data_IF_132816936130
#
_entry.id   IF_132816936130
#
_cell.length_a   1.000
_cell.length_b   1.000
_cell.length_c   1.000
_cell.angle_alpha   90.00
_cell.angle_beta   90.00
_cell.angle_gamma   90.00
#
_symmetry.space_group_name_H-M   'P 1'
#
loop_
_entity.id
_entity.type
_entity.pdbx_description
1 polymer ?
#
# COMPACT_ATOMS: atom_id res chain seq x y z
N UNK A 1 -8.21 8.60 -19.94
CA UNK A 1 -7.18 8.29 -18.87
C UNK A 1 -7.47 9.04 -17.90
N UNK A 2 -7.34 7.97 -16.56
CA UNK A 2 -7.22 8.76 -15.03
C UNK A 2 -6.17 9.57 -15.15
N UNK A 3 -6.20 10.70 -14.60
CA UNK A 3 -5.40 11.65 -13.71
C UNK A 3 -4.51 11.52 -13.43
N UNK A 4 -4.40 10.30 -12.45
CA UNK A 4 -3.58 9.51 -11.32
C UNK A 4 -2.39 9.15 -11.62
N UNK A 5 -1.70 9.32 -10.74
CA UNK A 5 -0.03 8.65 -11.12
C UNK A 5 -0.27 7.40 -10.24
N UNK A 6 0.64 6.15 -10.35
CA UNK A 6 1.30 5.54 -9.58
C UNK A 6 2.01 5.54 -8.70
N UNK A 7 1.89 5.26 -7.66
CA UNK A 7 3.37 5.43 -6.55
C UNK A 7 3.41 3.69 -6.19
N UNK A 8 4.63 3.27 -6.53
CA UNK A 8 4.73 1.71 -6.25
C UNK A 8 6.00 1.38 -5.25
N UNK A 9 5.75 0.38 -4.45
CA UNK A 9 7.00 0.18 -4.08
C UNK A 9 7.20 -1.53 -4.91
N UNK A 10 8.45 -2.15 -4.87
CA UNK A 10 8.97 -3.26 -5.37
C UNK A 10 9.34 -4.25 -4.79
N UNK A 11 9.53 -5.10 -4.09
CA UNK A 11 10.32 -6.19 -3.70
C UNK A 11 10.08 -7.41 -4.39
N UNK A 12 10.68 -8.23 -5.35
CA UNK A 12 10.45 -9.37 -5.83
C UNK A 12 12.19 -9.92 -6.19
N UNK A 13 12.18 -10.91 -5.03
CA UNK A 13 14.19 -11.15 -4.96
C UNK A 13 13.76 -12.42 -6.22
N UNK A 14 12.61 -13.13 -6.08
CA UNK A 14 12.65 -14.16 -7.32
C UNK A 14 12.21 -14.50 -8.65
N UNK A 15 11.79 -13.03 -8.83
CA UNK A 15 11.01 -12.58 -9.97
C UNK A 15 9.99 -13.11 -10.69
N UNK A 16 9.27 -13.25 -9.59
CA UNK A 16 8.03 -13.83 -10.16
C UNK A 16 6.95 -12.68 -10.67
N UNK A 17 7.27 -11.43 -10.35
CA UNK A 17 6.35 -10.39 -10.76
C UNK A 17 6.69 -10.33 -12.43
N UNK A 18 8.04 -10.69 -13.10
CA UNK A 18 8.59 -10.20 -14.28
C UNK A 18 7.28 -10.15 -15.49
N UNK A 19 7.02 -11.37 -15.38
CA UNK A 19 5.64 -11.92 -16.36
C UNK A 19 4.64 -11.03 -16.22
N UNK A 20 3.89 -11.02 -15.45
CA UNK A 20 2.63 -10.41 -14.75
C UNK A 20 2.99 -8.72 -15.18
N UNK A 21 3.96 -7.52 -14.94
CA UNK A 21 4.46 -6.96 -15.47
C UNK A 21 4.15 -6.80 -16.87
N UNK A 22 5.09 -7.45 -17.48
CA UNK A 22 4.77 -7.33 -19.00
C UNK A 22 3.66 -7.84 -19.37
N UNK A 23 2.96 -8.42 -19.46
CA UNK A 23 1.30 -8.55 -19.71
C UNK A 23 0.35 -7.71 -19.32
N UNK A 24 0.52 -7.04 -18.18
CA UNK A 24 -0.22 -5.50 -17.44
C UNK A 24 0.44 -4.60 -17.87
N UNK A 25 1.34 -4.52 -18.55
CA UNK A 25 1.65 -3.08 -19.17
C UNK A 25 0.81 -2.34 -19.98
N UNK A 26 0.33 -2.87 -20.67
CA UNK A 26 -1.12 -2.02 -21.80
C UNK A 26 -1.99 -1.77 -20.50
N UNK A 27 -2.90 -2.26 -19.53
CA UNK A 27 -3.76 -2.05 -18.79
C UNK A 27 -3.02 -1.13 -17.94
N UNK A 28 -2.19 -1.48 -17.08
CA UNK A 28 -1.13 -0.37 -16.22
C UNK A 28 -1.29 1.11 -17.30
N UNK A 29 -1.08 1.21 -18.34
CA UNK A 29 -1.14 2.59 -19.45
C UNK A 29 -2.43 3.05 -19.62
N UNK A 30 -3.55 2.23 -19.64
CA UNK A 30 -4.58 2.92 -19.96
C UNK A 30 -5.67 3.32 -18.75
N UNK A 31 -5.00 2.52 -17.05
CA UNK A 31 -5.79 2.72 -16.05
C UNK A 31 -5.05 4.20 -15.09
N UNK A 32 -3.84 4.50 -15.56
CA UNK A 32 -2.96 5.55 -15.07
C UNK A 32 -1.93 6.72 -15.98
N UNK A 33 -2.19 7.78 -15.18
CA UNK A 33 -1.42 8.72 -15.98
C UNK A 33 -0.40 8.61 -16.15
N UNK A 34 0.99 7.98 -15.32
CA UNK A 34 1.98 8.10 -14.93
C UNK A 34 2.71 6.52 -13.86
N UNK A 35 3.40 5.96 -13.94
CA UNK A 35 4.31 4.97 -13.48
C UNK A 35 5.18 5.04 -12.84
N UNK A 36 5.35 5.49 -11.54
CA UNK A 36 6.18 5.53 -11.07
C UNK A 36 6.78 4.00 -9.74
N UNK A 37 7.92 3.86 -10.00
CA UNK A 37 7.73 2.41 -9.00
C UNK A 37 9.77 2.68 -8.38
N UNK A 38 9.58 2.43 -7.25
CA UNK A 38 10.76 2.27 -6.42
C UNK A 38 11.22 0.66 -5.68
N UNK A 39 11.90 0.60 -6.24
CA UNK A 39 12.23 -0.99 -6.80
C UNK A 39 13.97 -0.86 -5.57
N UNK A 40 12.99 -2.33 -4.94
CA UNK A 40 14.01 -2.57 -4.01
C UNK A 40 15.70 -3.28 -4.37
N UNK A 41 16.59 -3.03 -4.02
CA UNK A 41 17.94 -3.25 -4.90
C UNK A 41 18.01 -4.94 -4.73
N UNK A 42 17.12 -6.10 -3.79
CA UNK A 42 17.19 -7.64 -3.99
C UNK A 42 16.02 -7.84 -5.37
N UNK A 43 15.27 -6.92 -5.45
CA UNK A 43 14.36 -7.15 -6.79
C UNK A 43 15.13 -8.36 -7.96
N UNK A 44 14.89 -9.02 -8.21
CA UNK A 44 14.97 -9.73 -9.42
C UNK A 44 15.19 -9.20 -11.09
N UNK A 45 16.43 -9.50 -11.22
CA UNK A 45 17.03 -8.72 -12.81
C UNK A 45 15.46 -8.56 -13.74
N UNK A 46 15.08 -10.11 -14.15
CA UNK A 46 13.99 -9.69 -15.03
C UNK A 46 13.09 -8.82 -14.43
N UNK A 47 12.25 -8.51 -13.33
CA UNK A 47 11.17 -8.01 -12.86
C UNK A 47 11.90 -6.48 -12.86
N UNK A 48 12.98 -5.91 -12.70
CA UNK A 48 13.91 -4.67 -12.84
C UNK A 48 13.76 -4.24 -14.48
N UNK A 49 13.58 -5.59 -15.39
CA UNK A 49 13.86 -5.27 -16.81
C UNK A 49 12.62 -4.56 -17.11
N UNK A 50 11.44 -6.13 -16.70
CA UNK A 50 10.13 -5.40 -17.43
C UNK A 50 9.92 -4.52 -17.13
N UNK A 51 9.96 -3.71 -15.65
CA UNK A 51 9.65 -2.45 -15.13
C UNK A 51 10.64 -1.70 -15.61
N UNK A 52 11.35 -1.57 -15.81
CA UNK A 52 12.24 -0.68 -16.74
C UNK A 52 11.75 -0.08 -18.09
N UNK A 53 10.92 -1.08 -18.85
CA UNK A 53 10.16 -0.87 -19.74
C UNK A 53 8.73 -0.72 -19.86
N UNK A 54 8.18 -0.41 -19.02
CA UNK A 54 6.61 0.00 -18.36
C UNK A 54 6.65 1.53 -17.68
N UNK A 55 7.46 0.98 -16.39
CA UNK A 55 7.66 2.23 -15.90
C UNK A 55 8.11 3.90 -16.33
N UNK A 56 7.66 5.07 -16.31
CA UNK A 56 8.15 5.96 -16.48
C UNK A 56 9.46 6.91 -15.90
N UNK A 57 9.19 6.51 -14.22
CA UNK A 57 10.04 6.76 -13.62
C UNK A 57 10.94 5.52 -12.65
N UNK A 58 11.80 5.48 -12.47
CA UNK A 58 12.17 4.30 -11.27
C UNK A 58 13.20 4.66 -10.65
N UNK A 59 13.60 4.49 -9.20
CA UNK A 59 14.53 4.64 -8.46
C UNK A 59 14.82 3.14 -7.92
N UNK A 60 15.73 3.12 -7.04
CA UNK A 60 16.23 1.65 -5.97
C UNK A 60 16.78 2.25 -4.51
N UNK A 61 15.81 1.44 -4.05
CA UNK A 61 15.94 1.41 -2.66
C UNK A 61 16.48 0.28 -1.80
N UNK A 62 17.25 0.16 -0.62
CA UNK A 62 17.63 -0.61 -0.24
C UNK A 62 16.66 -1.57 0.65
N UNK A 63 16.34 -2.83 0.85
CA UNK A 63 15.96 -4.45 0.88
C UNK A 63 15.75 -4.11 2.23
N UNK A 64 15.41 -3.18 2.81
CA UNK A 64 15.53 -2.92 4.70
C UNK A 64 13.75 -2.88 5.06
N UNK A 65 13.48 -3.56 5.72
CA UNK A 65 12.32 -3.86 6.34
C UNK A 65 11.59 -2.30 7.57
N UNK A 66 12.85 -1.92 7.96
CA UNK A 66 12.73 -0.89 8.65
C UNK A 66 12.67 0.43 7.97
N UNK A 67 12.81 0.47 6.75
CA UNK A 67 13.16 1.64 5.85
C UNK A 67 12.16 1.49 4.78
N UNK A 68 11.28 0.44 5.12
CA UNK A 68 9.44 0.60 3.91
C UNK A 68 8.80 2.15 4.02
N UNK A 69 8.75 2.45 4.90
CA UNK A 69 8.19 3.97 5.17
C UNK A 69 9.00 4.94 4.04
N UNK A 70 10.05 5.29 4.42
CA UNK A 70 10.89 5.97 3.45
C UNK A 70 10.99 5.08 1.87
N UNK A 71 11.16 4.16 1.41
CA UNK A 71 10.74 3.95 0.08
C UNK A 71 9.25 4.13 -0.16
N UNK A 72 8.28 4.23 0.47
CA UNK A 72 7.15 4.40 -0.01
C UNK A 72 7.05 6.03 -0.05
N UNK A 73 7.05 6.90 1.01
CA UNK A 73 7.50 8.39 0.38
C UNK A 73 8.49 8.70 -0.67
N UNK A 74 9.73 8.14 -0.82
CA UNK A 74 10.70 8.35 -2.10
C UNK A 74 9.48 7.72 -3.36
N UNK A 75 8.51 6.84 -3.60
CA UNK A 75 8.12 6.41 -4.41
C UNK A 75 7.03 7.70 -4.42
N UNK A 76 5.91 8.36 -3.54
CA UNK A 76 5.46 9.69 -3.54
C UNK A 76 6.35 10.76 -4.70
N UNK A 77 7.48 10.67 -3.96
CA UNK A 77 8.22 11.66 -4.49
C UNK A 77 8.52 11.74 -5.80
N UNK A 78 8.70 10.50 -6.63
CA UNK A 78 8.50 9.67 -7.56
C UNK A 78 7.95 9.81 -8.56
N UNK A 79 6.83 9.76 -8.26
CA UNK A 79 5.16 10.46 -9.08
C UNK A 79 4.98 11.36 -8.98
N UNK A 80 5.45 12.44 -8.25
CA UNK A 80 5.38 14.01 -8.52
C UNK A 80 4.04 14.24 -7.76
N UNK A 81 4.01 16.10 -7.80
CA UNK A 81 3.04 16.39 -6.37
C UNK A 81 2.06 17.21 -7.25
N UNK A 82 2.23 17.04 -8.71
CA UNK A 82 1.24 17.73 -9.56
C UNK A 82 -0.06 17.27 -10.11
N UNK A 83 -0.08 16.25 -9.53
CA UNK A 83 -1.47 15.29 -9.75
C UNK A 83 -1.98 14.53 -8.74
N UNK A 84 -2.89 14.00 -8.33
CA UNK A 84 -3.25 12.97 -7.71
C UNK A 84 -2.02 11.47 -8.14
N UNK A 85 -1.89 11.00 -6.85
CA UNK A 85 -1.44 9.41 -6.95
C UNK A 85 -2.22 8.36 -6.25
N UNK A 86 -1.72 7.27 -6.49
CA UNK A 86 -2.44 6.03 -6.12
C UNK A 86 -0.99 5.38 -5.35
N UNK A 87 -1.11 5.35 -4.45
CA UNK A 87 0.51 4.47 -3.55
C UNK A 87 -0.33 3.05 -3.52
N UNK A 88 0.33 1.82 -3.55
CA UNK A 88 0.19 0.55 -3.03
C UNK A 88 1.46 -0.34 -3.59
N UNK A 89 1.58 -1.19 -3.05
CA UNK A 89 2.87 -2.55 -3.45
C UNK A 89 2.54 -2.64 -4.92
N UNK A 90 3.71 -3.32 -5.59
CA UNK A 90 3.07 -3.36 -6.90
C UNK A 90 2.48 -4.56 -7.19
N UNK A 91 2.91 -5.96 -6.31
CA UNK A 91 2.36 -7.19 -6.35
C UNK A 91 0.58 -6.70 -6.29
N UNK A 92 0.30 -6.13 -5.18
CA UNK A 92 -1.18 -5.67 -4.88
C UNK A 92 -1.94 -5.08 -6.10
N UNK A 93 -1.35 -4.18 -6.83
CA UNK A 93 -1.63 -3.43 -8.27
C UNK A 93 -1.83 -4.47 -9.12
N UNK A 94 -1.10 -5.34 -9.31
CA UNK A 94 -1.22 -6.37 -11.09
C UNK A 94 -2.39 -7.20 -10.48
N UNK A 95 -2.37 -7.95 -9.12
CA UNK A 95 -3.42 -8.60 -8.81
C UNK A 95 -4.62 -7.73 -8.85
N UNK A 96 -5.04 -6.45 -8.71
CA UNK A 96 -6.30 -6.18 -8.40
C UNK A 96 -6.41 -5.49 -9.56
N UNK A 97 -5.68 -5.47 -10.62
CA UNK A 97 -5.84 -5.37 -12.36
C UNK A 97 -6.68 -6.35 -12.69
N UNK A 98 -5.75 -7.71 -12.30
CA UNK A 98 -6.15 -9.26 -12.91
C UNK A 98 -7.33 -9.53 -12.63
N UNK A 99 -7.75 -8.99 -11.16
CA UNK A 99 -9.01 -9.69 -10.46
C UNK A 99 -10.32 -8.43 -10.50
N UNK A 100 -9.98 -7.32 -10.47
CA UNK A 100 -11.17 -6.37 -10.44
C UNK A 100 -10.80 -5.03 -11.23
N UNK A 101 -10.47 -5.06 -12.19
CA UNK A 101 -9.77 -3.87 -13.23
C UNK A 101 -11.19 -2.50 -12.58
N UNK A 102 -12.59 -3.20 -12.88
CA UNK A 102 -13.62 -2.02 -12.56
C UNK A 102 -13.39 -1.63 -10.96
N UNK A 103 -13.16 -2.29 -10.33
CA UNK A 103 -12.79 -1.97 -8.90
C UNK A 103 -11.90 -1.10 -8.73
N UNK A 104 -10.54 -0.99 -9.18
CA UNK A 104 -9.82 -0.12 -9.58
C UNK A 104 -10.25 1.10 -10.00
N UNK A 105 -10.87 1.03 -11.27
CA UNK A 105 -11.06 2.08 -11.94
C UNK A 105 -12.30 3.25 -11.07
N UNK A 106 -13.10 2.27 -10.51
CA UNK A 106 -14.22 2.90 -9.58
C UNK A 106 -13.20 3.47 -8.32
N UNK A 107 -12.08 3.23 -7.41
CA UNK A 107 -11.72 4.16 -6.79
C UNK A 107 -10.63 5.27 -7.29
N UNK A 108 -9.86 4.98 -8.67
CA UNK A 108 -9.63 6.29 -9.18
C UNK A 108 -10.18 6.91 -9.50
N UNK A 109 -11.60 7.16 -9.97
CA UNK A 109 -12.43 8.34 -10.20
C UNK A 109 -13.37 8.40 -8.94
N UNK A 110 -13.43 7.64 -7.83
CA UNK A 110 -14.35 8.26 -6.79
C UNK A 110 -13.70 9.12 -6.16
N UNK A 111 -15.00 10.12 -5.57
CA UNK A 111 -14.82 11.48 -4.98
C UNK A 111 -13.49 12.50 -4.69
N UNK A 112 -13.34 13.10 -6.64
CA UNK A 112 -12.08 13.54 -6.58
C UNK A 112 -11.34 14.75 -5.70
N UNK A 113 -12.55 15.09 -4.68
CA UNK A 113 -12.34 16.32 -3.76
C UNK A 113 -11.61 15.95 -2.66
N UNK A 114 -11.58 14.50 -2.37
CA UNK A 114 -11.02 13.66 -1.57
C UNK A 114 -9.49 14.06 -1.17
N UNK A 115 -8.70 14.31 -0.09
CA UNK A 115 -7.30 14.62 -0.43
C UNK A 115 -6.77 13.05 0.05
N UNK A 116 -7.28 12.55 0.92
CA UNK A 116 -6.57 11.16 1.24
C UNK A 116 -7.59 10.09 1.29
N UNK A 117 -8.02 9.40 0.38
CA UNK A 117 -8.38 7.63 -0.07
C UNK A 117 -8.28 6.65 0.55
N UNK A 118 -8.36 6.21 1.85
CA UNK A 118 -7.90 4.70 2.27
C UNK A 118 -8.52 3.85 1.80
N UNK A 119 -7.71 3.34 0.99
CA UNK A 119 -8.47 1.52 0.39
C UNK A 119 -8.24 0.45 1.31
N UNK A 120 -9.29 -0.13 1.97
CA UNK A 120 -9.22 -1.63 2.91
C UNK A 120 -9.51 -2.63 2.24
N UNK A 121 -9.40 -3.20 2.92
CA UNK A 121 -10.03 -5.01 2.34
C UNK A 121 -11.32 -4.56 2.28
N UNK A 122 -12.32 -5.78 1.82
CA UNK A 122 -13.55 -6.20 2.46
C UNK A 122 -13.42 -7.16 3.11
N UNK A 123 -14.96 -7.07 4.31
CA UNK A 123 -15.07 -8.30 5.31
C UNK A 123 -14.51 -9.38 4.84
N UNK A 124 -15.37 -9.61 3.47
CA UNK A 124 -14.16 -10.99 2.82
C UNK A 124 -12.94 -11.72 2.85
N UNK A 125 -12.29 -10.40 1.93
CA UNK A 125 -11.29 -10.42 1.84
C UNK A 125 -10.07 -10.36 3.18
N UNK A 126 -10.83 -9.68 3.94
CA UNK A 126 -9.53 -9.78 5.34
C UNK A 126 -10.24 -10.97 6.10
N UNK A 127 -11.14 -11.45 5.82
CA UNK A 127 -11.71 -12.59 6.31
C UNK A 127 -10.48 -13.96 6.12
N UNK A 128 -10.35 -13.93 5.19
CA UNK A 128 -9.40 -14.93 4.40
C UNK A 128 -8.07 -14.89 4.57
N UNK A 129 -7.62 -13.99 5.09
CA UNK A 129 -6.52 -13.30 5.57
C UNK A 129 -5.53 -14.96 6.82
N UNK A 130 -4.55 -14.83 6.76
CA UNK A 130 -3.66 -15.66 7.52
C UNK A 130 -4.57 -15.32 9.04
N UNK A 131 -4.73 -16.53 10.24
CA UNK A 131 -4.85 -15.94 11.62
C UNK A 131 -3.85 -14.79 11.86
N UNK A 132 -2.60 -14.97 11.85
CA UNK A 132 -1.86 -14.32 12.37
C UNK A 132 -2.00 -12.86 12.10
N UNK A 133 -2.30 -12.73 10.38
CA UNK A 133 -2.00 -11.18 10.24
C UNK A 133 -3.77 -10.81 10.57
N UNK A 134 -4.70 -11.06 10.50
CA UNK A 134 -6.16 -10.70 10.89
C UNK A 134 -5.56 -10.38 12.59
N UNK A 135 -5.99 -11.42 13.35
CA UNK A 135 -5.68 -11.11 15.01
C UNK A 135 -4.97 -9.62 15.07
N UNK A 136 -3.50 -9.73 14.51
CA UNK A 136 -2.86 -8.67 14.81
C UNK A 136 -3.41 -7.11 14.11
N UNK A 137 -3.66 -7.46 13.05
CA UNK A 137 -4.43 -6.38 12.05
C UNK A 137 -5.40 -5.31 13.18
N UNK A 138 -6.38 -6.09 13.26
CA UNK A 138 -7.41 -6.21 13.99
C UNK A 138 -7.56 -5.08 15.73
N UNK A 139 -6.09 -5.95 15.79
CA UNK A 139 -5.68 -5.21 17.30
C UNK A 139 -5.24 -3.33 16.89
N UNK A 140 -4.87 -3.36 15.67
CA UNK A 140 -4.30 -1.96 15.22
C UNK A 140 -5.46 -0.89 15.06
N UNK A 141 -6.02 -1.96 13.50
CA UNK A 141 -7.24 -0.94 13.30
C UNK A 141 -7.80 -0.44 14.31
N UNK A 142 -8.41 -1.99 15.61
CA UNK A 142 -9.08 -1.26 16.79
C UNK A 142 -8.53 0.01 17.35
N UNK A 143 -7.52 0.23 17.83
CA UNK A 143 -6.55 1.04 18.32
C UNK A 143 -7.07 2.67 17.36
N UNK A 144 -6.73 2.44 16.23
CA UNK A 144 -7.39 3.41 15.26
C UNK A 144 -8.64 4.12 15.04
N UNK A 145 -9.40 2.86 15.37
CA UNK A 145 -10.89 3.28 15.77
C UNK A 145 -11.15 4.34 17.20
N UNK A 146 -10.24 4.01 18.03
CA UNK A 146 -10.59 4.13 19.47
C UNK A 146 -9.79 5.70 19.35
N UNK A 147 -8.74 6.10 18.40
CA UNK A 147 -8.18 7.34 18.41
C UNK A 147 -9.19 8.49 17.58
N UNK A 148 -9.58 8.17 16.65
CA UNK A 148 -10.47 8.64 15.47
C UNK A 148 -11.56 8.63 15.56
N UNK A 149 -12.45 7.53 15.95
CA UNK A 149 -13.88 7.18 15.20
C UNK A 149 -14.01 6.39 14.20
N UNK A 150 -12.74 6.77 13.26
CA UNK A 150 -13.26 5.44 12.48
C UNK A 150 -12.52 4.25 12.31
N UNK A 151 -13.29 3.40 11.83
CA UNK A 151 -13.61 1.70 11.80
C UNK A 151 -13.31 1.09 10.11
N UNK A 152 -11.96 1.64 10.14
CA UNK A 152 -11.10 1.05 8.68
C UNK A 152 -9.84 0.10 9.04
N UNK A 153 -9.86 -0.42 7.78
CA UNK A 153 -8.76 -1.46 7.50
C UNK A 153 -7.34 -0.61 6.66
N UNK A 154 -6.45 -0.04 7.51
CA UNK A 154 -5.84 0.21 7.21
C UNK A 154 -4.05 -0.12 6.98
N UNK A 155 -4.36 -1.68 7.12
CA UNK A 155 -2.99 -2.12 7.18
C UNK A 155 -2.68 -3.17 5.65
N UNK A 156 -3.05 -2.77 4.47
CA UNK A 156 -3.24 -2.98 3.03
C UNK A 156 -2.37 -2.03 2.14
N UNK A 157 -2.19 -0.66 2.83
CA UNK A 157 -1.17 0.14 2.45
C UNK A 157 -1.60 0.93 1.28
N UNK A 158 -2.57 0.57 1.01
CA UNK A 158 -3.27 1.50 -0.91
C UNK A 158 -4.25 2.93 -0.08
N UNK A 159 -3.92 3.51 -0.76
CA UNK A 159 -4.24 5.37 -0.68
C UNK A 159 -3.77 6.06 -1.61
N UNK A 160 -5.16 6.69 -1.99
CA UNK A 160 -5.25 7.76 -3.10
C UNK A 160 -5.11 8.87 -2.16
N UNK A 161 -4.54 9.38 -3.16
CA UNK A 161 -3.62 10.65 -2.37
C UNK A 161 -3.91 11.84 -3.54
N UNK A 162 -4.05 12.79 -3.06
CA UNK A 162 -4.42 14.02 -3.65
C UNK A 162 -2.70 15.00 -3.63
N UNK A 163 -2.13 15.76 -4.47
CA UNK A 163 -1.05 16.70 -4.51
C UNK A 163 -0.75 17.51 -3.15
N UNK A 164 -2.01 17.93 -2.44
CA UNK A 164 -1.87 18.58 -1.20
C UNK A 164 -1.49 17.21 -0.36
N UNK A 165 -2.24 16.09 -0.08
CA UNK A 165 -2.01 15.06 0.94
C UNK A 165 -0.71 14.66 0.23
N UNK A 166 0.18 14.60 -0.78
CA UNK A 166 1.68 13.92 -0.76
C UNK A 166 2.68 15.02 -0.75
N UNK A 167 2.11 16.58 -0.90
CA UNK A 167 2.88 17.39 -0.30
C UNK A 167 3.14 17.49 0.90
N UNK A 168 1.84 17.57 1.74
CA UNK A 168 1.86 17.08 3.48
C UNK A 168 2.70 16.17 3.89
N UNK A 169 2.48 14.67 3.57
CA UNK A 169 3.27 13.63 3.65
C UNK A 169 4.72 13.97 3.39
N UNK A 170 5.27 13.94 2.25
CA UNK A 170 6.76 14.71 1.97
C UNK A 170 7.35 15.43 3.01
N UNK A 171 6.77 16.33 3.41
CA UNK A 171 7.20 16.95 4.66
C UNK A 171 7.06 16.95 6.18
N UNK A 172 6.48 16.14 6.37
CA UNK A 172 6.12 16.01 7.75
C UNK A 172 5.98 14.58 8.17
N UNK A 173 5.90 13.45 7.28
CA UNK A 173 6.05 12.49 7.54
C UNK A 173 7.56 11.86 8.43
N UNK A 174 7.55 11.02 9.36
CA UNK A 174 8.39 10.92 9.94
C UNK A 174 8.73 9.39 10.14
N UNK A 175 7.87 8.64 9.86
CA UNK A 175 8.22 6.84 10.34
C UNK A 175 8.64 6.46 9.08
N UNK A 176 9.63 5.80 9.35
CA UNK A 176 10.71 5.13 7.82
C UNK A 176 10.39 4.06 8.09
N UNK A 177 9.43 3.21 9.11
CA UNK A 177 9.00 2.03 9.00
C UNK A 177 7.23 1.47 8.44
N UNK A 178 7.01 0.60 8.45
CA UNK A 178 5.79 0.34 7.42
C UNK A 178 4.44 1.10 8.58
N UNK A 179 4.47 1.19 9.31
CA UNK A 179 3.85 2.17 10.72
C UNK A 179 3.17 3.13 9.91
N UNK A 180 4.18 3.63 8.86
CA UNK A 180 3.59 4.84 7.93
C UNK A 180 1.77 4.91 7.31
N UNK A 181 1.72 3.64 7.57
CA UNK A 181 0.21 2.96 6.95
C UNK A 181 -0.96 3.74 8.39
N UNK A 182 -0.64 4.06 9.56
CA UNK A 182 -1.63 4.59 10.33
C UNK A 182 -0.80 6.52 10.30
N UNK A 183 0.73 6.51 10.01
CA UNK A 183 1.28 7.90 10.32
C UNK A 183 0.12 8.65 9.03
N UNK A 184 0.33 8.13 7.71
CA UNK A 184 -0.25 9.64 6.84
C UNK A 184 -1.71 9.31 6.82
N UNK A 185 -3.10 8.82 7.04
CA UNK A 185 -3.91 9.33 7.32
C UNK A 185 -4.19 9.98 8.46
N UNK A 186 -3.25 9.85 9.86
CA UNK A 186 -3.14 10.61 10.59
C UNK A 186 -2.97 12.06 10.51
N UNK A 187 -1.68 12.36 9.98
CA UNK A 187 -1.32 13.34 9.46
C UNK A 187 -2.66 14.35 8.75
N UNK A 188 -3.13 13.31 7.76
CA UNK A 188 -3.83 14.56 6.87
C UNK A 188 -5.36 14.45 7.65
N UNK A 189 -5.67 13.91 8.76
CA UNK A 189 -6.60 14.27 9.56
C UNK A 189 -6.14 15.51 10.18
N UNK A 190 -4.85 15.92 10.83
CA UNK A 190 -4.67 16.73 11.79
C UNK A 190 -4.55 18.03 11.02
N UNK A 191 -4.21 17.85 9.78
CA UNK A 191 -3.64 18.93 8.92
C UNK A 191 -5.44 19.35 8.40
N UNK A 192 -6.26 18.85 8.90
CA UNK A 192 -7.78 18.95 8.33
C UNK A 192 -8.48 19.17 7.09
N UNK A 193 -7.47 17.61 6.39
CA UNK A 193 -7.37 17.40 5.18
C UNK A 193 -8.96 16.62 4.66
N UNK A 194 -9.71 16.46 3.65
CA UNK A 194 -10.55 15.96 3.60
C UNK A 194 -10.52 14.19 3.38
N UNK A 195 -10.90 13.27 3.86
CA UNK A 195 -10.37 11.83 4.32
C UNK A 195 -11.86 11.04 3.87
N UNK A 196 -11.71 10.07 3.05
CA UNK A 196 -12.67 8.89 2.69
C UNK A 196 -12.12 8.10 3.20
N UNK A 197 -12.68 6.61 3.05
CA UNK A 197 -12.72 5.41 3.27
C UNK A 197 -13.47 4.68 2.00
N UNK A 198 -12.86 3.57 1.88
CA UNK A 198 -13.03 2.51 0.97
C UNK A 198 -12.78 1.30 0.71
N UNK A 199 -13.95 0.20 0.57
CA UNK A 199 -13.09 -1.41 0.47
C UNK A 199 -13.38 -2.03 -0.94
N UNK A 200 -12.20 -3.12 -0.97
CA UNK A 200 -12.07 -3.84 -2.39
C UNK A 200 -11.87 -5.11 -1.77
N UNK A 201 -12.69 -5.79 -2.89
CA UNK A 201 -13.07 -7.57 -2.61
C UNK A 201 -11.67 -8.22 -3.51
N UNK A 202 -10.31 -7.18 -3.97
CA UNK A 202 -9.63 -7.91 -4.96
C UNK A 202 -7.82 -7.70 -4.08
N UNK A 203 -8.49 -6.74 -2.84
CA UNK A 203 -7.70 -6.81 -2.03
C UNK A 203 -7.16 -7.78 -0.90
N UNK A 204 -6.27 -9.07 -1.26
CA UNK A 204 -6.27 -10.01 0.00
C UNK A 204 -4.52 -10.65 -0.30
N UNK A 205 -4.33 -11.12 0.63
CA UNK A 205 -2.95 -11.47 0.60
C UNK A 205 -2.85 -13.36 -0.16
N UNK A 206 -1.62 -13.80 -0.22
CA UNK A 206 -1.70 -14.79 -0.66
C UNK A 206 -2.70 -16.61 0.30
N UNK A 207 -3.40 -16.67 -0.84
CA UNK A 207 -4.60 -17.39 0.18
C UNK A 207 -4.39 -18.85 -0.59
N UNK A 208 -4.45 -20.15 -0.09
CA UNK A 208 -4.26 -21.66 -0.19
C UNK A 208 -4.83 -21.60 -1.47
N UNK A 209 -5.95 -20.98 -1.89
CA UNK A 209 -6.96 -21.48 -3.17
C UNK A 209 -6.47 -20.93 -4.35
N UNK A 210 -5.72 -19.72 -3.93
CA UNK A 210 -5.07 -19.29 -5.43
C UNK A 210 -3.66 -19.80 -5.49
N UNK A 211 -3.05 -19.58 -4.17
CA UNK A 211 -1.61 -19.82 -4.75
C UNK A 211 -0.73 -21.09 -4.18
N UNK A 212 -1.59 -22.34 -3.97
CA UNK A 212 -1.34 -23.38 -3.26
C UNK A 212 -0.76 -23.75 -2.47
N UNK A 213 0.59 -24.09 -2.60
CA UNK A 213 1.91 -24.67 -1.92
C UNK A 213 2.67 -22.99 -1.85
N UNK A 214 2.56 -21.82 -2.66
CA UNK A 214 3.14 -20.97 -2.30
C UNK A 214 2.53 -19.73 -1.55
N UNK A 215 1.15 -20.28 -1.05
CA UNK A 215 0.53 -19.62 0.06
C UNK A 215 1.09 -19.11 1.15
N UNK A 216 0.62 -17.89 2.07
CA UNK A 216 1.29 -18.03 3.42
C UNK A 216 0.06 -18.82 4.33
N UNK A 217 0.95 -19.99 4.96
CA UNK A 217 0.77 -20.94 5.73
C UNK A 217 1.49 -20.73 6.98
N UNK A 218 1.58 -20.01 7.18
CA UNK A 218 2.94 -19.90 8.85
C UNK A 218 2.03 -19.63 9.95
N UNK A 219 0.98 -19.94 10.15
CA UNK A 219 0.21 -19.59 11.05
C UNK A 219 0.89 -20.23 12.29
N UNK A 220 1.67 -21.76 12.31
CA UNK A 220 2.02 -22.31 13.59
C UNK A 220 3.17 -22.16 13.62
N UNK A 221 4.21 -20.63 12.87
CA UNK A 221 5.47 -20.73 13.11
C UNK A 221 5.42 -19.06 14.10
N UNK A 222 6.08 -19.61 15.61
CA UNK A 222 6.19 -18.61 16.84
C UNK A 222 6.75 -17.68 16.15
N UNK A 223 7.45 -17.28 15.12
CA UNK A 223 8.76 -16.64 14.46
C UNK A 223 7.63 -15.16 14.06
N UNK A 224 6.51 -15.93 12.69
CA UNK A 224 5.72 -15.27 12.30
C UNK A 224 4.53 -14.20 13.35
N UNK A 225 4.56 -15.07 14.27
CA UNK A 225 3.75 -14.38 15.37
C UNK A 225 4.70 -12.88 16.18
N UNK A 226 5.66 -13.33 16.90
CA UNK A 226 6.44 -12.66 16.88
C UNK A 226 7.06 -11.20 16.49
N UNK A 227 6.75 -11.20 14.64
CA UNK A 227 7.34 -10.62 13.56
C UNK A 227 5.97 -9.46 13.67
N UNK A 228 4.93 -10.30 13.59
CA UNK A 228 3.33 -9.27 14.01
C UNK A 228 3.07 -8.36 14.87
N UNK A 229 3.38 -8.81 15.98
CA UNK A 229 3.71 -7.83 17.48
C UNK A 229 4.79 -6.85 17.62
N UNK A 230 5.94 -7.39 16.98
CA UNK A 230 6.52 -6.01 16.73
C UNK A 230 5.71 -5.13 15.52
N UNK A 231 5.59 -5.58 14.10
CA UNK A 231 4.63 -4.80 13.60
C UNK A 231 3.14 -3.63 14.39
N UNK A 232 2.77 -4.60 15.32
CA UNK A 232 1.60 -3.73 15.81
C UNK A 232 2.16 -2.93 16.95
N UNK A 233 3.35 -3.14 17.60
CA UNK A 233 3.98 -1.73 18.49
C UNK A 233 4.93 -0.93 17.31
N UNK A 234 5.53 -1.01 16.08
CA UNK A 234 5.51 0.16 15.39
C UNK A 234 4.63 1.24 15.37
N UNK A 235 3.51 0.55 14.83
CA UNK A 235 1.86 1.01 14.44
C UNK A 235 1.65 1.69 15.73
N UNK A 236 1.62 1.11 16.68
CA UNK A 236 1.28 2.03 18.34
C UNK A 236 2.03 3.17 18.67
N UNK A 237 3.41 2.82 18.54
CA UNK A 237 4.30 4.08 18.56
C UNK A 237 3.47 5.07 17.26
N UNK A 238 3.53 4.70 16.04
CA UNK A 238 3.08 5.90 15.03
C UNK A 238 2.00 6.42 15.05
N UNK A 239 1.00 6.16 15.91
CA UNK A 239 -0.16 6.84 16.86
C UNK A 239 -0.12 7.66 17.97
N UNK A 240 1.24 7.34 18.80
CA UNK A 240 1.50 7.98 19.83
C UNK A 240 0.87 9.59 19.69
N UNK A 241 1.55 10.23 18.78
CA UNK A 241 2.26 11.46 18.69
C UNK A 241 0.70 12.15 18.53
N UNK A 242 -0.41 11.36 18.36
CA UNK A 242 -1.89 11.89 17.79
C UNK A 242 -2.49 11.64 19.21
N UNK A 243 -2.47 11.01 20.45
CA UNK A 243 -3.27 10.81 21.17
C UNK A 243 -3.55 12.77 21.51
N UNK A 244 -4.91 12.62 21.69
CA UNK A 244 -5.01 14.00 22.51
C UNK A 244 -4.71 14.03 24.22
N UNK A 245 -3.97 15.20 24.39
CA UNK A 245 -3.38 15.93 25.53
C UNK A 245 -4.09 15.47 26.78
#
# INVERSE_FOLDING_TARGET
>A
MSAVALAATVHDPIGRLAEATVSMSGPLRASLARLASNISDATHAATRDALSATADAIMVHSASEAMIGKARRDALALAGTDRPALYTDFDHLLRWLGLGPEDLRRVLEMEPALDCLVVGRSDRAFAAEPRRLRDSETLVNHTHALLTGDHWDLMFAVRRLSPRAIALILEQSQVDSLANDMEWPLLARRAGLALGYTQSDALYYRTLEEFGEDADNRDDDPLQWIRRLEFAALHASAMRPFLKP
#
